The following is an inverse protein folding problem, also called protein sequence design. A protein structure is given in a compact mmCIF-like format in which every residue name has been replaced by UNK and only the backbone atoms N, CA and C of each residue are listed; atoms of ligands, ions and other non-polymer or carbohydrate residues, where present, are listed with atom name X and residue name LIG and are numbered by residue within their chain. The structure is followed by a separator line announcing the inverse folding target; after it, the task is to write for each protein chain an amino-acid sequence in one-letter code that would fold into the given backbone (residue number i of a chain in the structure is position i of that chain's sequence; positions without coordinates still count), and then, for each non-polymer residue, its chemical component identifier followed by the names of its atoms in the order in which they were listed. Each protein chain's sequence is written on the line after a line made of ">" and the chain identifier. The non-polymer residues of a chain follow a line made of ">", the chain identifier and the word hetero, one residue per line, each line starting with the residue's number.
data_IF_778552571671
#
_entry.id   IF_778552571671
#
_cell.length_a   1.000
_cell.length_b   1.000
_cell.length_c   1.000
_cell.angle_alpha   90.00
_cell.angle_beta   90.00
_cell.angle_gamma   90.00
#
_symmetry.space_group_name_H-M   'P 1'
#
loop_
_entity.id
_entity.type
_entity.pdbx_description
1 polymer ?
#
# COMPACT_ATOMS: atom_id res chain seq x y z
N UNK A 1 46.89 -24.16 32.80
CA UNK A 1 46.49 -22.18 33.04
C UNK A 1 46.27 -21.86 31.76
N UNK A 2 45.35 -22.60 30.53
CA UNK A 2 44.95 -22.64 29.09
C UNK A 2 43.55 -22.58 29.20
N UNK A 3 42.53 -23.31 30.48
CA UNK A 3 41.26 -23.47 30.28
C UNK A 3 40.34 -22.32 30.34
N UNK A 4 40.92 -21.50 31.35
CA UNK A 4 40.27 -20.24 31.52
C UNK A 4 39.94 -19.16 30.13
N UNK A 5 40.72 -19.24 29.01
CA UNK A 5 40.91 -18.24 27.87
C UNK A 5 40.06 -18.84 26.94
N UNK A 6 40.05 -20.16 26.86
CA UNK A 6 38.12 -20.51 26.04
C UNK A 6 37.50 -20.39 26.36
N UNK A 7 36.87 -20.50 27.90
CA UNK A 7 35.73 -20.20 28.44
C UNK A 7 35.39 -18.98 28.58
N UNK A 8 36.24 -17.85 28.54
CA UNK A 8 36.20 -16.26 28.00
C UNK A 8 36.09 -15.71 27.02
N UNK A 9 36.36 -16.84 26.31
CA UNK A 9 35.90 -16.57 24.92
C UNK A 9 34.81 -16.91 24.10
N UNK A 10 34.58 -18.00 24.45
CA UNK A 10 33.10 -19.08 24.57
C UNK A 10 32.18 -17.91 25.18
N UNK A 11 32.53 -17.28 26.53
CA UNK A 11 31.34 -16.37 26.86
C UNK A 11 31.13 -15.07 26.25
N UNK A 12 31.83 -14.50 25.49
CA UNK A 12 32.45 -13.18 24.78
C UNK A 12 31.56 -13.63 23.19
N UNK A 13 31.37 -14.72 22.91
CA UNK A 13 31.05 -15.49 21.80
C UNK A 13 28.88 -15.45 21.65
N UNK A 14 28.85 -15.51 22.92
CA UNK A 14 27.49 -15.69 23.54
C UNK A 14 26.82 -14.49 23.68
N UNK A 15 27.51 -13.72 24.33
CA UNK A 15 26.57 -12.17 24.40
C UNK A 15 26.75 -11.38 23.39
N UNK A 16 27.68 -11.74 21.82
CA UNK A 16 27.11 -11.08 20.80
C UNK A 16 25.97 -11.42 20.09
N UNK A 17 25.06 -12.10 20.45
CA UNK A 17 23.45 -12.37 19.77
C UNK A 17 22.68 -12.17 20.73
N UNK A 18 22.62 -11.10 21.99
CA UNK A 18 21.93 -9.98 21.99
C UNK A 18 22.32 -8.67 21.46
N UNK A 19 21.69 -8.55 20.49
CA UNK A 19 21.80 -6.99 20.00
C UNK A 19 20.06 -6.84 19.78
N UNK A 20 19.49 -5.56 21.06
CA UNK A 20 18.43 -5.35 20.63
C UNK A 20 18.03 -5.17 19.06
N UNK A 21 16.77 -6.16 18.41
CA UNK A 21 16.27 -5.87 17.79
C UNK A 21 15.63 -4.38 17.37
N UNK A 22 16.62 -3.53 16.39
CA UNK A 22 15.85 -2.20 15.89
C UNK A 22 15.07 -2.69 15.51
N UNK A 23 13.71 -1.78 15.99
CA UNK A 23 12.35 -2.13 15.05
C UNK A 23 12.80 -1.77 13.67
N UNK A 24 12.10 -3.01 13.08
CA UNK A 24 12.08 -3.04 11.59
C UNK A 24 11.64 -1.51 10.87
N UNK A 25 13.06 -1.01 10.18
CA UNK A 25 12.82 0.37 9.75
C UNK A 25 12.18 -0.52 8.15
N UNK A 26 10.99 0.06 7.96
CA UNK A 26 10.01 -0.84 7.15
C UNK A 26 11.26 -0.53 5.73
N UNK A 27 11.06 -0.71 4.67
CA UNK A 27 11.55 -0.46 3.64
C UNK A 27 11.70 1.20 2.78
N UNK A 28 13.35 1.91 2.79
CA UNK A 28 13.39 2.89 2.72
C UNK A 28 13.17 4.14 3.63
N UNK A 29 12.90 3.45 5.01
CA UNK A 29 11.82 4.32 6.21
C UNK A 29 10.67 4.57 5.76
N UNK A 30 10.07 3.68 5.42
CA UNK A 30 8.49 4.32 5.24
C UNK A 30 7.49 3.50 5.92
N UNK A 31 7.92 2.67 6.68
CA UNK A 31 7.41 2.11 7.66
C UNK A 31 6.65 2.07 8.86
N UNK A 32 7.92 2.74 9.51
CA UNK A 32 8.13 2.97 11.52
C UNK A 32 7.56 4.38 11.98
N UNK A 33 7.62 5.44 11.00
CA UNK A 33 7.19 6.64 11.91
C UNK A 33 5.91 7.42 10.82
N UNK A 34 5.12 6.19 10.54
CA UNK A 34 3.30 6.08 10.26
C UNK A 34 3.12 6.81 11.34
N UNK A 35 2.52 8.38 11.35
CA UNK A 35 1.04 8.90 12.15
C UNK A 35 0.02 7.67 11.96
N UNK A 36 -1.22 7.51 13.23
CA UNK A 36 -1.62 6.23 13.23
C UNK A 36 -2.56 6.50 11.98
N UNK A 37 -2.52 5.71 11.20
CA UNK A 37 -3.58 5.90 10.03
C UNK A 37 -4.71 4.71 11.05
N UNK A 38 -5.79 5.46 9.97
CA UNK A 38 -6.46 4.50 11.19
C UNK A 38 -6.86 2.74 10.64
N UNK A 39 -6.85 1.76 11.59
CA UNK A 39 -6.75 0.41 11.18
C UNK A 39 -8.03 -0.45 10.31
N UNK A 40 -7.84 -0.97 9.81
CA UNK A 40 -9.16 -2.19 9.10
C UNK A 40 -9.36 -2.88 10.64
N UNK A 41 -10.43 -2.62 10.78
CA UNK A 41 -10.95 -4.02 11.89
C UNK A 41 -12.25 -3.83 11.27
N UNK A 42 -12.39 -5.58 11.30
CA UNK A 42 -13.18 -6.53 11.11
C UNK A 42 -14.68 -6.03 11.37
N UNK A 43 -16.04 -6.50 10.45
CA UNK A 43 -17.42 -5.93 11.63
C UNK A 43 -17.80 -4.63 10.75
N UNK A 44 -16.65 -3.70 10.38
CA UNK A 44 -16.92 -2.10 10.64
C UNK A 44 -18.31 -2.27 9.76
N UNK A 45 -19.60 -1.95 9.98
CA UNK A 45 -20.86 -1.57 9.59
C UNK A 45 -20.76 -0.54 8.07
N UNK A 46 -21.01 -0.69 6.52
CA UNK A 46 -20.26 0.55 6.04
C UNK A 46 -22.44 0.93 5.94
N UNK A 47 -21.71 2.33 5.43
CA UNK A 47 -22.91 3.33 5.36
C UNK A 47 -23.20 4.21 3.97
N UNK A 48 -24.17 3.64 3.39
CA UNK A 48 -24.59 4.38 1.72
C UNK A 48 -25.04 5.45 1.61
N UNK A 49 -25.14 6.14 0.96
CA UNK A 49 -23.83 6.56 -0.15
C UNK A 49 -22.29 7.07 0.78
N UNK A 50 -22.63 7.21 1.80
CA UNK A 50 -21.14 7.59 2.24
C UNK A 50 -19.92 7.15 1.98
N UNK A 51 -20.32 5.94 2.66
CA UNK A 51 -18.75 4.98 1.84
C UNK A 51 -18.56 4.79 0.49
N UNK A 52 -19.07 4.99 -0.63
CA UNK A 52 -18.58 5.54 -1.66
C UNK A 52 -17.54 6.53 -1.93
N UNK A 53 -17.49 7.06 -0.46
CA UNK A 53 -16.47 8.31 -0.68
C UNK A 53 -14.92 8.10 -0.80
N UNK A 54 -14.36 8.98 -0.54
CA UNK A 54 -12.86 8.78 0.47
C UNK A 54 -13.11 9.03 1.96
N UNK A 55 -12.12 8.00 2.39
CA UNK A 55 -12.05 7.92 3.89
C UNK A 55 -10.36 8.19 4.23
N UNK A 56 -10.41 9.20 4.12
CA UNK A 56 -8.65 9.94 4.61
C UNK A 56 -8.13 9.41 5.97
N UNK A 57 -8.82 8.68 6.80
CA UNK A 57 -7.67 7.90 7.74
C UNK A 57 -7.43 6.55 7.60
N UNK A 58 -7.59 5.83 6.21
CA UNK A 58 -6.89 5.36 6.05
C UNK A 58 -5.63 5.29 4.54
N UNK A 59 -4.56 4.47 4.91
CA UNK A 59 -3.43 4.59 3.98
C UNK A 59 -3.54 4.78 2.55
N UNK A 60 -4.50 3.74 2.46
CA UNK A 60 -4.27 2.88 1.13
C UNK A 60 -5.97 2.83 0.39
N UNK A 61 -6.54 3.45 -0.42
CA UNK A 61 -7.86 3.02 -0.71
C UNK A 61 -7.64 2.99 -2.44
N UNK A 62 -9.13 2.31 -2.86
CA UNK A 62 -9.31 2.18 -4.19
C UNK A 62 -10.41 2.37 -5.09
N UNK A 63 -10.88 2.75 -5.95
CA UNK A 63 -11.92 2.44 -6.35
C UNK A 63 -11.72 1.92 -8.02
N UNK A 64 -12.80 0.96 -8.32
CA UNK A 64 -12.48 0.28 -9.67
C UNK A 64 -13.86 0.10 -9.95
N UNK A 65 -14.01 0.03 -11.49
CA UNK A 65 -14.75 -0.54 -12.52
C UNK A 65 -14.45 -1.42 -13.37
N UNK A 66 -14.95 -2.82 -13.34
CA UNK A 66 -14.45 -3.87 -14.42
C UNK A 66 -15.95 -3.89 -14.82
N UNK A 67 -15.73 -4.24 -16.27
CA UNK A 67 -17.02 -4.45 -17.26
C UNK A 67 -16.42 -5.37 -18.42
N UNK A 68 -17.69 -6.12 -18.60
CA UNK A 68 -17.93 -7.03 -19.64
C UNK A 68 -18.86 -6.44 -20.77
N UNK A 69 -18.24 -6.04 -21.80
CA UNK A 69 -18.71 -6.05 -23.06
C UNK A 69 -19.34 -6.31 -23.99
N UNK A 70 -20.00 -6.04 -24.81
CA UNK A 70 -20.50 -6.88 -26.33
C UNK A 70 -20.68 -5.21 -26.98
N UNK A 71 -20.13 -5.07 -28.10
CA UNK A 71 -20.77 -4.10 -29.16
C UNK A 71 -21.70 -4.90 -29.86
N UNK A 72 -22.32 -3.92 -31.45
CA UNK A 72 -23.78 -4.51 -32.05
C UNK A 72 -22.99 -5.66 -32.81
N UNK A 73 -22.12 -5.95 -33.27
CA UNK A 73 -21.60 -7.12 -33.81
C UNK A 73 -21.06 -8.18 -33.07
N UNK A 74 -21.56 -8.25 -31.71
CA UNK A 74 -21.63 -9.43 -31.02
C UNK A 74 -19.54 -9.71 -30.52
N UNK A 75 -19.34 -8.45 -30.37
CA UNK A 75 -17.19 -8.93 -30.49
C UNK A 75 -17.44 -8.44 -29.26
N UNK A 76 -16.27 -8.92 -27.78
CA UNK A 76 -16.62 -9.34 -26.03
C UNK A 76 -15.38 -7.82 -26.02
N UNK A 77 -15.39 -7.39 -25.20
CA UNK A 77 -14.04 -6.40 -24.45
C UNK A 77 -14.42 -6.51 -23.23
N UNK A 78 -13.53 -6.49 -22.49
CA UNK A 78 -13.34 -6.72 -21.40
C UNK A 78 -12.87 -5.07 -20.86
N UNK A 79 -13.27 -4.18 -19.85
CA UNK A 79 -12.83 -2.92 -19.45
C UNK A 79 -12.41 -3.00 -18.06
N UNK A 80 -10.83 -2.16 -17.36
CA UNK A 80 -11.17 -2.09 -16.18
C UNK A 80 -10.55 -0.62 -16.34
N UNK A 81 -10.86 0.53 -14.83
CA UNK A 81 -10.49 0.99 -14.26
C UNK A 81 -10.60 0.94 -12.65
N UNK A 82 -9.03 1.83 -12.61
CA UNK A 82 -9.03 1.90 -11.04
C UNK A 82 -7.90 3.18 -10.70
N UNK A 83 -9.15 3.47 -9.40
CA UNK A 83 -7.90 5.11 -9.05
C UNK A 83 -7.75 4.53 -7.27
N UNK A 84 -6.39 4.83 -8.04
CA UNK A 84 -5.97 4.43 -6.26
C UNK A 84 -5.31 5.83 -5.73
N UNK A 85 -5.83 5.79 -4.08
CA UNK A 85 -4.88 6.79 -3.50
C UNK A 85 -4.24 5.96 -2.39
N UNK A 86 -3.53 6.82 -2.14
CA UNK A 86 -2.48 6.20 -1.55
C UNK A 86 -1.61 7.46 -0.73
N UNK A 87 -1.56 7.57 0.95
CA UNK A 87 -1.55 8.98 1.87
C UNK A 87 -0.32 7.83 2.04
N UNK A 88 0.59 9.29 2.03
CA UNK A 88 1.98 9.38 2.69
C UNK A 88 1.99 9.39 4.25
N UNK A 89 1.40 10.31 4.56
CA UNK A 89 0.68 11.10 6.26
C UNK A 89 -0.46 10.11 6.40
N UNK A 90 -0.80 10.35 7.80
CA UNK A 90 -2.29 10.27 8.21
C UNK A 90 -2.34 11.47 8.78
N UNK A 91 -3.53 11.83 8.65
CA UNK A 91 -4.47 13.51 9.13
C UNK A 91 -4.93 14.21 7.82
N UNK A 92 -5.06 15.72 8.24
CA UNK A 92 -5.28 16.76 7.00
C UNK A 92 -3.97 16.54 5.91
N UNK A 93 -4.45 16.13 4.96
CA UNK A 93 -3.76 16.66 3.65
C UNK A 93 -3.59 17.90 3.37
N UNK A 94 -2.33 18.44 2.91
CA UNK A 94 -1.98 19.59 2.54
C UNK A 94 -2.76 20.02 1.31
N UNK A 95 -2.06 21.48 0.36
CA UNK A 95 -2.58 21.64 -0.84
C UNK A 95 -1.48 21.76 -1.19
N UNK A 96 -1.62 21.49 -2.87
CA UNK A 96 -1.31 21.14 -4.26
C UNK A 96 0.92 20.63 -3.52
N UNK A 97 1.54 21.13 -3.89
CA UNK A 97 2.88 19.77 -3.66
C UNK A 97 2.82 19.64 -2.20
N UNK A 98 2.46 20.05 -1.22
CA UNK A 98 2.51 19.67 0.55
C UNK A 98 1.04 18.70 0.40
N UNK A 99 0.49 18.62 -0.29
CA UNK A 99 -0.10 17.13 -0.53
C UNK A 99 0.22 16.15 -0.51
N UNK A 100 -0.07 15.06 1.00
CA UNK A 100 0.52 13.84 1.12
C UNK A 100 0.27 13.09 0.31
N UNK A 101 -0.97 13.15 -0.55
CA UNK A 101 -1.22 11.51 -1.39
C UNK A 101 -0.95 11.74 -2.64
N UNK A 102 -0.38 10.80 -3.05
CA UNK A 102 -0.31 10.17 -4.57
C UNK A 102 -1.44 9.06 -4.86
N UNK A 103 -2.14 9.94 -5.98
CA UNK A 103 -3.24 9.11 -6.78
C UNK A 103 -2.27 8.37 -8.33
N UNK A 104 -2.85 7.26 -8.00
CA UNK A 104 -2.46 6.15 -9.65
C UNK A 104 -3.94 6.09 -10.14
N UNK A 105 -3.92 6.50 -11.55
CA UNK A 105 -5.26 6.04 -12.61
C UNK A 105 -4.87 5.48 -13.09
N UNK A 106 -5.43 3.84 -13.27
CA UNK A 106 -4.90 2.73 -14.29
C UNK A 106 -6.16 2.15 -15.02
N UNK A 107 -5.97 2.62 -16.39
CA UNK A 107 -7.00 2.26 -16.95
C UNK A 107 -6.84 0.85 -18.72
N UNK A 108 -7.63 -0.37 -18.55
CA UNK A 108 -7.56 -1.41 -19.52
C UNK A 108 -8.43 -1.67 -20.09
N UNK A 109 -8.13 -1.61 -21.88
CA UNK A 109 -9.22 -2.16 -22.81
C UNK A 109 -8.63 -3.31 -23.13
N UNK A 110 -9.41 -4.69 -23.27
CA UNK A 110 -8.95 -6.38 -23.54
C UNK A 110 -10.35 -6.55 -24.74
N UNK A 111 -9.68 -6.95 -26.17
CA UNK A 111 -10.40 -8.13 -27.40
C UNK A 111 -9.96 -9.43 -26.64
N UNK A 112 -10.32 -9.89 -28.04
CA UNK A 112 -9.69 -11.24 -27.92
C UNK A 112 -8.29 -11.53 -28.60
N UNK A 113 -8.30 -10.15 -29.39
CA UNK A 113 -6.76 -10.11 -30.40
C UNK A 113 -5.93 -8.81 -29.82
N UNK A 114 -6.22 -8.32 -28.69
CA UNK A 114 -5.62 -7.26 -28.18
C UNK A 114 -5.41 -6.22 -26.92
N UNK A 115 -4.98 -5.63 -26.40
CA UNK A 115 -4.55 -5.89 -24.79
C UNK A 115 -3.99 -4.01 -24.66
N UNK A 116 -4.64 -3.27 -24.46
CA UNK A 116 -4.53 -2.00 -24.31
C UNK A 116 -4.49 -1.34 -22.97
N UNK A 117 -3.16 -0.41 -22.31
CA UNK A 117 -3.66 -0.20 -20.56
C UNK A 117 -2.77 0.65 -20.73
N UNK A 118 -2.85 1.77 -19.91
CA UNK A 118 -2.32 3.31 -19.41
C UNK A 118 -2.51 3.85 -18.22
N UNK A 119 -1.52 4.07 -17.52
CA UNK A 119 -1.66 4.78 -15.81
C UNK A 119 -1.10 6.35 -16.28
N UNK A 120 -1.69 7.02 -15.03
CA UNK A 120 -1.12 8.32 -14.99
C UNK A 120 -1.25 8.42 -13.42
N UNK A 121 -0.12 9.49 -13.10
CA UNK A 121 -0.23 9.44 -11.65
C UNK A 121 -0.24 11.33 -11.42
N UNK A 122 -0.33 11.27 -10.56
CA UNK A 122 -0.98 13.07 -9.83
C UNK A 122 -0.55 13.16 -8.30
N UNK A 123 -0.78 13.85 -7.78
CA UNK A 123 -0.69 14.45 -6.43
C UNK A 123 -1.68 16.05 -5.75
#
# INVERSE_FOLDING_TARGET
>A
MKINGLLLLAALLLAACDQPTEPEQGFAGLGNQAEPFTPVTAGRPFSFPEDHGPHPGFRIEWWYITANLKDAQGQEFGVQWTLFRNALRAGEQGSGWNDGTIWMGHAAVTSATQHFAAERYAR
#
